data_IF_967749614808
#
_entry.id   IF_967749614808
#
_cell.length_a   1.000
_cell.length_b   1.000
_cell.length_c   1.000
_cell.angle_alpha   90.00
_cell.angle_beta   90.00
_cell.angle_gamma   90.00
#
_symmetry.space_group_name_H-M   'P 1'
#
loop_
_entity.id
_entity.type
_entity.pdbx_description
1 polymer ?
#
# COMPACT_ATOMS: atom_id res chain seq x y z
N UNK A 1 9.82 34.06 -1.69
CA UNK A 1 11.41 33.95 -0.95
C UNK A 1 12.57 33.21 -1.23
N UNK A 2 13.60 33.54 -2.05
CA UNK A 2 14.58 32.25 -2.11
C UNK A 2 15.44 32.86 -3.29
N UNK A 3 16.80 32.69 -3.89
CA UNK A 3 16.98 32.63 -5.05
C UNK A 3 16.85 31.90 -6.42
N UNK A 4 16.30 33.07 -6.89
CA UNK A 4 15.68 32.13 -8.28
C UNK A 4 14.17 31.32 -7.81
N UNK A 5 13.27 31.82 -6.71
CA UNK A 5 11.63 31.54 -6.92
C UNK A 5 11.29 32.73 -7.54
N UNK A 6 10.11 31.42 -8.39
CA UNK A 6 9.40 32.34 -9.56
C UNK A 6 10.15 33.05 -10.83
N UNK A 7 11.58 32.59 -10.86
CA UNK A 7 12.37 33.57 -11.82
C UNK A 7 11.54 33.31 -13.21
N UNK A 8 10.92 32.22 -13.80
CA UNK A 8 10.62 31.71 -14.77
C UNK A 8 9.04 31.75 -15.46
N UNK A 9 8.26 32.28 -13.88
CA UNK A 9 6.86 32.38 -13.77
C UNK A 9 6.11 33.81 -15.62
N UNK A 10 5.89 33.19 -16.15
CA UNK A 10 5.85 34.10 -17.02
C UNK A 10 4.08 34.14 -17.27
N UNK A 11 3.23 33.55 -16.09
CA UNK A 11 2.00 33.51 -16.38
C UNK A 11 1.53 32.59 -14.82
N UNK A 12 0.26 32.62 -14.81
CA UNK A 12 -0.38 32.09 -13.32
C UNK A 12 -0.36 32.86 -12.30
N UNK A 13 -1.18 32.38 -11.30
CA UNK A 13 -1.40 33.09 -9.89
C UNK A 13 -1.79 32.35 -8.86
N UNK A 14 -1.59 32.74 -7.71
CA UNK A 14 -1.81 32.53 -6.22
C UNK A 14 -1.01 31.74 -6.20
N UNK A 15 0.26 31.50 -6.44
CA UNK A 15 1.16 30.63 -6.27
C UNK A 15 2.14 31.36 -5.43
N UNK A 16 2.96 30.65 -4.38
CA UNK A 16 3.62 30.48 -3.29
C UNK A 16 4.96 29.67 -3.23
N UNK A 17 6.09 30.52 -3.26
CA UNK A 17 7.66 29.89 -3.71
C UNK A 17 8.59 30.11 -2.54
N UNK A 18 9.04 29.17 -1.52
CA UNK A 18 10.11 29.41 -0.85
C UNK A 18 11.36 28.83 -0.43
N UNK A 19 12.59 28.90 -0.81
CA UNK A 19 13.42 28.16 -1.21
C UNK A 19 14.07 28.46 -2.67
N UNK A 20 15.45 28.04 -2.77
CA UNK A 20 16.19 27.96 -3.79
C UNK A 20 15.42 27.48 -4.98
N UNK A 21 15.23 27.76 -6.23
CA UNK A 21 15.03 26.64 -7.60
C UNK A 21 13.31 26.93 -6.97
N UNK A 22 12.72 26.75 -5.83
CA UNK A 22 11.46 26.47 -6.00
C UNK A 22 10.30 27.33 -7.11
N UNK A 23 9.51 26.62 -7.65
CA UNK A 23 8.74 26.98 -8.57
C UNK A 23 9.42 27.55 -9.51
N UNK A 24 10.69 27.30 -9.89
CA UNK A 24 11.60 27.48 -11.17
C UNK A 24 11.17 27.48 -12.57
N UNK A 25 11.24 26.45 -13.08
CA UNK A 25 11.12 25.54 -14.11
C UNK A 25 9.94 25.97 -15.07
N UNK A 26 8.84 26.66 -14.24
CA UNK A 26 6.87 26.90 -14.29
C UNK A 26 6.99 27.69 -16.05
N UNK A 27 6.06 27.43 -16.90
CA UNK A 27 5.80 27.88 -17.60
C UNK A 27 4.53 28.93 -18.29
N UNK A 28 4.15 29.48 -17.09
CA UNK A 28 3.12 30.68 -17.12
C UNK A 28 1.98 29.94 -17.36
N UNK A 29 1.00 28.89 -16.32
CA UNK A 29 -0.52 29.23 -16.76
C UNK A 29 -0.72 28.29 -15.47
N UNK A 30 0.28 28.43 -14.42
CA UNK A 30 0.06 27.27 -13.04
C UNK A 30 -0.88 27.98 -12.05
N UNK A 31 -1.60 27.92 -11.36
CA UNK A 31 -1.89 28.68 -10.44
C UNK A 31 -2.04 27.72 -8.85
N UNK A 32 -2.53 28.57 -7.76
CA UNK A 32 -2.28 27.93 -6.43
C UNK A 32 -1.65 26.87 -5.96
N UNK A 33 -0.52 26.70 -6.47
CA UNK A 33 0.49 26.29 -5.86
C UNK A 33 1.33 26.54 -4.47
N UNK A 34 1.78 25.78 -3.74
CA UNK A 34 3.14 25.78 -2.64
C UNK A 34 3.95 25.06 -3.00
N UNK A 35 4.86 25.62 -3.13
CA UNK A 35 6.37 25.11 -2.90
C UNK A 35 7.37 25.86 -1.74
N UNK A 36 7.85 24.48 -0.94
CA UNK A 36 8.77 25.01 0.52
C UNK A 36 9.92 24.23 0.40
N UNK A 37 10.97 24.51 -0.50
CA UNK A 37 12.04 23.53 -0.27
C UNK A 37 13.15 23.98 -1.34
N UNK A 38 14.29 23.35 -1.33
CA UNK A 38 15.03 23.76 -2.55
C UNK A 38 14.74 22.52 -3.40
N UNK A 39 14.40 23.49 -4.72
CA UNK A 39 13.80 22.68 -6.08
C UNK A 39 12.32 21.86 -5.92
N UNK A 40 11.52 22.03 -4.86
CA UNK A 40 10.36 21.77 -4.53
C UNK A 40 9.62 22.29 -5.79
N UNK A 41 8.55 22.06 -6.46
CA UNK A 41 8.05 22.47 -7.86
C UNK A 41 9.11 22.44 -8.78
N UNK A 42 9.99 22.20 -8.81
CA UNK A 42 11.21 23.09 -9.66
C UNK A 42 11.05 22.69 -10.99
N UNK A 43 10.78 21.45 -11.26
CA UNK A 43 10.31 20.90 -12.86
C UNK A 43 9.63 21.96 -13.70
N UNK A 44 9.58 21.98 -14.95
CA UNK A 44 8.75 22.77 -15.83
C UNK A 44 7.20 22.21 -15.91
N UNK A 45 6.47 22.91 -14.26
CA UNK A 45 5.33 22.93 -14.30
C UNK A 45 4.14 23.41 -15.15
N UNK A 46 4.38 23.34 -16.39
CA UNK A 46 3.22 23.70 -17.72
C UNK A 46 2.03 23.46 -17.25
N UNK A 47 1.73 23.45 -16.79
CA UNK A 47 0.17 23.72 -16.37
C UNK A 47 -0.57 22.73 -15.14
N UNK A 48 0.46 22.55 -14.14
CA UNK A 48 0.21 21.77 -12.97
C UNK A 48 -0.51 23.03 -11.92
N UNK A 49 -1.48 22.60 -11.28
CA UNK A 49 -2.37 23.80 -10.53
C UNK A 49 -2.69 22.81 -9.04
N UNK A 50 -2.85 23.95 -8.14
CA UNK A 50 -3.41 23.54 -6.56
C UNK A 50 -2.50 22.11 -6.17
N UNK A 51 -1.34 22.12 -6.47
CA UNK A 51 -0.27 21.46 -5.60
C UNK A 51 0.27 21.84 -4.45
N UNK A 52 0.71 20.73 -3.44
CA UNK A 52 1.17 21.43 -2.57
C UNK A 52 2.93 20.70 -2.13
N UNK A 53 3.73 21.43 -2.00
CA UNK A 53 5.09 20.97 -1.81
C UNK A 53 5.75 21.08 -1.28
N UNK A 54 6.51 20.37 0.18
CA UNK A 54 6.88 21.27 0.91
C UNK A 54 8.28 20.14 1.43
N UNK A 55 9.28 20.61 1.05
CA UNK A 55 10.62 19.28 1.33
C UNK A 55 11.37 20.01 0.10
N UNK A 56 12.59 19.26 0.37
CA UNK A 56 13.74 19.13 -0.44
C UNK A 56 13.70 18.11 -2.09
N UNK A 57 13.69 18.77 -3.51
CA UNK A 57 12.95 17.90 -4.30
C UNK A 57 11.31 17.24 -4.01
N UNK A 58 10.71 17.98 -3.10
CA UNK A 58 9.32 17.73 -3.34
C UNK A 58 8.42 18.17 -4.90
N UNK A 59 7.90 16.85 -5.42
CA UNK A 59 7.26 17.20 -6.91
C UNK A 59 8.25 17.66 -7.73
N UNK A 60 9.23 17.67 -7.64
CA UNK A 60 10.30 18.60 -8.89
C UNK A 60 10.33 17.89 -10.02
N UNK A 61 9.84 16.70 -10.16
CA UNK A 61 9.63 16.36 -11.79
C UNK A 61 8.55 17.19 -12.38
N UNK A 62 7.29 17.12 -11.70
CA UNK A 62 6.08 17.89 -12.10
C UNK A 62 6.14 18.88 -13.30
N UNK A 63 5.03 18.25 -14.28
CA UNK A 63 4.87 19.00 -15.93
C UNK A 63 3.44 19.54 -15.68
N UNK A 64 2.30 18.75 -15.61
CA UNK A 64 0.91 19.11 -15.51
C UNK A 64 0.14 18.18 -14.47
N UNK A 65 0.81 17.61 -13.76
CA UNK A 65 -0.03 17.34 -12.64
C UNK A 65 -0.94 18.06 -11.75
N UNK A 66 -2.10 18.01 -11.24
CA UNK A 66 -2.70 18.81 -10.71
C UNK A 66 -2.99 18.04 -9.12
N UNK A 67 -3.60 19.06 -7.87
CA UNK A 67 -3.89 18.40 -6.86
C UNK A 67 -2.94 17.45 -6.30
N UNK A 68 -2.15 17.45 -6.42
CA UNK A 68 -1.18 16.74 -5.89
C UNK A 68 -0.59 17.40 -4.16
N UNK A 69 -0.15 16.22 -3.62
CA UNK A 69 0.18 16.95 -1.84
C UNK A 69 1.56 16.37 -1.39
N UNK A 70 2.83 16.86 -1.84
CA UNK A 70 4.37 16.07 -1.59
C UNK A 70 4.99 16.69 -0.35
N UNK A 71 5.06 16.08 0.42
CA UNK A 71 5.64 16.97 1.49
C UNK A 71 6.42 15.96 2.34
N UNK A 72 7.88 15.84 2.27
CA UNK A 72 9.00 15.03 2.48
C UNK A 72 10.24 15.19 1.26
N UNK A 73 11.63 14.97 1.75
CA UNK A 73 12.98 14.75 0.59
C UNK A 73 12.38 13.97 0.05
N UNK A 74 12.54 14.34 -1.38
CA UNK A 74 12.00 13.23 -2.77
C UNK A 74 10.49 12.92 -2.42
N UNK A 75 9.83 13.37 -1.73
CA UNK A 75 8.20 13.02 -1.82
C UNK A 75 7.18 13.43 -3.08
N UNK A 76 6.92 12.13 -4.20
CA UNK A 76 6.55 12.48 -5.46
C UNK A 76 7.66 13.07 -6.31
N UNK A 77 8.98 12.39 -6.17
CA UNK A 77 10.05 13.28 -7.05
C UNK A 77 9.92 12.79 -8.95
N UNK A 78 9.54 12.17 -8.90
CA UNK A 78 9.43 11.50 -10.47
C UNK A 78 7.89 11.95 -11.08
N UNK A 79 6.78 12.08 -10.23
CA UNK A 79 5.53 12.75 -10.70
C UNK A 79 5.61 13.67 -11.83
N UNK A 80 4.83 13.40 -12.93
CA UNK A 80 4.76 14.25 -14.37
C UNK A 80 3.84 14.54 -14.68
N UNK A 81 2.96 13.98 -14.93
CA UNK A 81 1.35 13.92 -15.10
C UNK A 81 0.62 13.36 -13.76
N UNK A 82 0.95 12.80 -13.14
CA UNK A 82 -0.06 12.57 -11.97
C UNK A 82 -1.21 13.11 -11.31
N UNK A 83 -2.16 12.72 -11.11
CA UNK A 83 -3.21 13.15 -10.60
C UNK A 83 -3.58 13.06 -8.93
N UNK A 84 -4.21 13.75 -8.11
CA UNK A 84 -4.25 13.36 -7.05
C UNK A 84 -4.00 12.75 -6.13
N UNK A 85 -2.46 12.89 -6.23
CA UNK A 85 -1.94 12.31 -5.07
C UNK A 85 -1.47 12.58 -3.57
N UNK A 86 -1.27 11.89 -2.76
CA UNK A 86 -1.02 12.54 -1.48
C UNK A 86 0.01 11.63 -1.24
N UNK A 87 1.19 12.19 -1.19
CA UNK A 87 2.65 11.67 -0.31
C UNK A 87 3.37 12.41 1.16
N UNK A 88 3.25 11.73 2.22
CA UNK A 88 3.76 12.68 3.14
C UNK A 88 4.84 11.68 3.92
N UNK A 89 6.33 11.93 3.85
CA UNK A 89 7.30 11.16 4.55
C UNK A 89 8.57 11.29 3.29
N UNK A 90 9.91 10.80 3.82
CA UNK A 90 10.45 10.82 3.43
C UNK A 90 10.80 9.69 2.11
N UNK A 91 10.93 10.00 0.79
CA UNK A 91 10.86 8.73 -0.27
C UNK A 91 9.30 8.31 -0.58
N UNK A 92 8.12 9.29 -0.02
CA UNK A 92 7.09 8.35 -0.05
C UNK A 92 6.42 8.76 -1.70
N UNK A 93 6.19 7.46 -2.27
CA UNK A 93 5.60 7.86 -3.28
C UNK A 93 6.01 8.41 -4.67
N UNK A 94 7.46 7.66 -4.74
CA UNK A 94 8.29 8.47 -4.73
C UNK A 94 9.10 8.68 -6.69
N UNK A 95 8.64 7.44 -6.86
CA UNK A 95 8.63 7.40 -8.62
C UNK A 95 7.35 7.06 -9.69
N UNK A 96 5.99 8.07 -8.83
CA UNK A 96 5.16 7.57 -9.89
C UNK A 96 5.23 8.44 -11.28
N UNK A 97 4.66 8.24 -12.29
CA UNK A 97 4.53 9.41 -13.22
C UNK A 97 3.00 9.80 -13.73
N UNK A 98 2.47 8.50 -14.18
CA UNK A 98 0.70 8.58 -14.71
C UNK A 98 0.03 8.49 -13.56
N UNK A 99 0.34 7.56 -12.58
CA UNK A 99 -0.67 7.50 -11.86
C UNK A 99 -1.38 8.26 -10.94
N UNK A 100 -2.52 7.83 -10.10
CA UNK A 100 -3.46 9.10 -10.05
C UNK A 100 -4.23 8.11 -8.40
N UNK A 101 -4.65 9.53 -8.03
CA UNK A 101 -4.90 9.13 -7.04
C UNK A 101 -4.80 8.18 -5.81
N UNK A 102 -4.06 7.88 -5.69
CA UNK A 102 -2.87 7.51 -4.31
C UNK A 102 -2.41 8.41 -3.02
N UNK A 103 -2.57 7.47 -2.43
CA UNK A 103 -2.24 8.10 -0.52
C UNK A 103 -0.64 7.35 0.00
N UNK A 104 0.14 7.84 0.15
CA UNK A 104 1.45 7.23 0.67
C UNK A 104 1.79 8.23 1.63
N UNK A 105 1.48 7.68 3.54
CA UNK A 105 2.05 8.32 4.64
C UNK A 105 3.41 7.54 5.05
N UNK A 106 4.38 7.78 5.05
CA UNK A 106 5.80 6.85 6.05
C UNK A 106 6.82 6.88 4.85
N UNK A 107 7.82 6.79 5.79
CA UNK A 107 9.02 6.61 5.04
C UNK A 107 9.18 5.35 4.05
N UNK A 108 9.74 5.65 2.93
CA UNK A 108 9.49 4.99 1.50
C UNK A 108 8.12 4.10 1.61
N UNK A 109 6.67 4.75 1.97
CA UNK A 109 5.86 3.95 1.79
C UNK A 109 4.98 4.44 -0.18
N UNK A 110 4.99 3.82 -0.59
CA UNK A 110 4.61 3.33 -2.17
C UNK A 110 5.82 3.47 -2.62
N UNK A 111 7.19 3.33 -2.36
CA UNK A 111 8.41 3.96 -3.10
C UNK A 111 9.34 3.15 -4.05
N UNK A 112 8.07 2.22 -4.81
CA UNK A 112 8.42 1.41 -6.17
C UNK A 112 8.36 2.22 -7.42
N UNK A 113 8.85 1.30 -8.36
CA UNK A 113 8.70 1.98 -9.93
C UNK A 113 7.30 1.48 -9.84
N UNK A 114 6.15 2.30 -9.47
CA UNK A 114 5.02 2.30 -9.92
C UNK A 114 4.59 2.72 -11.67
N UNK A 115 4.01 1.43 -12.00
CA UNK A 115 3.92 1.63 -13.49
C UNK A 115 2.59 1.17 -13.87
N UNK A 116 1.50 2.03 -13.11
CA UNK A 116 -0.11 1.97 -13.20
C UNK A 116 -0.59 1.06 -12.10
N UNK A 117 -0.45 1.71 -11.32
CA UNK A 117 -0.86 0.94 -9.57
C UNK A 117 -1.45 2.49 -9.13
N UNK A 118 -2.63 2.60 -9.81
CA UNK A 118 -3.82 3.81 -8.66
C UNK A 118 -4.54 2.93 -7.61
N UNK A 119 -5.22 4.23 -6.97
CA UNK A 119 -6.55 3.89 -6.11
C UNK A 119 -5.83 3.17 -4.91
N UNK A 120 -4.55 2.84 -4.52
CA UNK A 120 -3.71 2.71 -3.79
C UNK A 120 -3.71 3.78 -2.08
N UNK A 121 -3.68 3.08 -0.97
CA UNK A 121 -3.55 3.56 0.25
C UNK A 121 -2.33 3.20 1.23
N UNK A 122 -1.34 3.89 1.40
CA UNK A 122 0.02 3.00 2.15
C UNK A 122 -0.03 4.21 3.05
N UNK A 123 -0.17 3.47 4.40
CA UNK A 123 0.50 4.15 5.79
C UNK A 123 1.06 3.60 6.70
N UNK A 124 2.24 3.80 6.78
CA UNK A 124 3.14 3.01 7.89
C UNK A 124 4.93 3.29 7.06
N UNK A 125 6.24 3.04 7.71
CA UNK A 125 7.39 2.81 6.68
C UNK A 125 7.67 1.57 6.14
N UNK A 126 7.54 1.61 4.71
CA UNK A 126 8.14 0.60 3.96
C UNK A 126 6.99 0.02 3.57
N UNK A 127 5.68 0.55 3.50
CA UNK A 127 4.46 0.07 3.14
C UNK A 127 4.12 -0.28 1.72
N UNK A 128 3.71 -0.89 0.87
CA UNK A 128 3.75 -0.89 -0.30
C UNK A 128 4.57 -0.93 -1.18
N UNK A 129 6.25 -0.78 -0.64
CA UNK A 129 6.95 0.08 -1.26
C UNK A 129 7.60 -0.82 -2.32
N UNK A 130 7.60 -2.20 -3.08
CA UNK A 130 7.47 -2.60 -3.73
C UNK A 130 6.71 -2.55 -5.32
N UNK A 131 5.70 -2.07 -4.73
CA UNK A 131 4.54 -2.16 -5.97
C UNK A 131 5.26 -1.72 -7.03
N UNK A 132 4.34 -2.25 -8.65
CA UNK A 132 4.46 -1.53 -9.38
C UNK A 132 3.29 -1.95 -10.61
N UNK A 133 2.39 -2.34 -10.13
CA UNK A 133 1.20 -2.36 -10.94
C UNK A 133 -0.52 -2.45 -10.90
N UNK A 134 -0.73 -2.73 -9.13
CA UNK A 134 -1.15 -3.46 -8.54
C UNK A 134 -2.22 -2.50 -8.14
N UNK A 135 -3.87 -2.17 -8.49
CA UNK A 135 -4.99 -1.51 -7.77
C UNK A 135 -5.36 -1.87 -6.95
N UNK A 136 -5.97 -0.60 -6.26
CA UNK A 136 -7.39 -1.00 -5.05
C UNK A 136 -6.86 -1.94 -3.93
N UNK A 137 -5.37 -1.45 -3.50
CA UNK A 137 -4.57 -1.63 -1.93
C UNK A 137 -4.96 -0.99 -0.78
N UNK A 138 -5.32 -1.45 0.04
CA UNK A 138 -5.44 -0.57 1.40
C UNK A 138 -4.06 -1.09 2.11
N UNK A 139 -3.30 -1.20 2.80
CA UNK A 139 -2.00 -1.51 3.38
C UNK A 139 -2.24 -0.05 4.39
N UNK A 140 -1.85 -0.48 6.11
CA UNK A 140 -1.42 0.33 7.02
C UNK A 140 -1.03 -0.47 8.38
N UNK A 141 0.96 0.11 8.43
CA UNK A 141 1.55 -0.54 9.41
C UNK A 141 2.56 -0.81 8.58
N UNK A 142 4.18 -0.97 9.69
CA UNK A 142 4.99 -0.96 8.98
C UNK A 142 5.30 -2.74 7.99
N UNK A 143 6.07 -2.49 7.14
CA UNK A 143 6.12 -3.58 6.63
C UNK A 143 4.67 -4.20 5.78
N UNK A 144 3.47 -3.33 5.59
CA UNK A 144 2.32 -4.12 5.26
C UNK A 144 2.37 -3.96 4.07
N UNK A 145 2.40 -5.17 3.35
CA UNK A 145 2.22 -5.64 2.02
C UNK A 145 3.10 -4.78 1.00
N UNK A 146 5.00 -5.29 2.25
CA UNK A 146 6.03 -4.53 1.45
C UNK A 146 6.34 -5.57 0.03
N UNK A 147 6.05 -6.66 -0.12
CA UNK A 147 6.62 -7.23 -1.16
C UNK A 147 5.73 -7.47 -2.29
N UNK A 148 4.22 -6.83 -1.80
CA UNK A 148 3.25 -6.85 -3.53
C UNK A 148 3.93 -6.20 -4.52
N UNK A 149 4.01 -6.84 -5.61
CA UNK A 149 4.47 -5.86 -6.92
C UNK A 149 2.96 -5.92 -8.35
N UNK A 150 2.55 -6.74 -7.72
CA UNK A 150 0.85 -6.22 -9.20
C UNK A 150 -0.24 -6.93 -8.47
N UNK A 151 -0.31 -7.12 -7.08
CA UNK A 151 -1.29 -7.89 -6.31
C UNK A 151 -2.42 -6.79 -6.32
N UNK A 152 -3.82 -6.73 -6.57
CA UNK A 152 -4.50 -6.02 -6.38
C UNK A 152 -5.62 -6.32 -5.56
N UNK A 153 -6.78 -5.10 -5.16
CA UNK A 153 -7.99 -5.42 -4.26
C UNK A 153 -7.83 -5.74 -2.33
N UNK A 154 -6.57 -5.97 -2.49
CA UNK A 154 -6.16 -6.56 -1.28
C UNK A 154 -6.53 -5.60 0.36
N UNK A 155 -6.27 -5.98 1.37
CA UNK A 155 -6.85 -5.02 2.43
C UNK A 155 -5.80 -5.73 3.74
N UNK A 156 -4.54 -5.09 4.07
CA UNK A 156 -3.47 -5.17 4.61
C UNK A 156 -3.82 -3.95 6.17
N UNK A 157 -3.71 -4.85 7.53
CA UNK A 157 -3.56 -4.11 8.46
C UNK A 157 -3.04 -4.07 9.65
N UNK A 158 -1.74 -4.02 9.90
CA UNK A 158 -0.92 -4.09 11.33
C UNK A 158 0.48 -4.54 10.65
N UNK A 159 1.06 -4.80 11.46
CA UNK A 159 2.87 -4.55 10.88
C UNK A 159 2.66 -5.76 10.59
N UNK A 160 3.64 -5.75 9.20
CA UNK A 160 3.49 -7.38 8.31
C UNK A 160 2.67 -8.10 8.33
N UNK A 161 1.47 -7.53 7.67
CA UNK A 161 -0.08 -8.31 7.48
C UNK A 161 0.52 -7.74 5.75
N UNK A 162 0.45 -9.26 5.17
CA UNK A 162 0.63 -9.76 3.89
C UNK A 162 1.35 -9.48 3.43
N UNK A 163 2.92 -9.62 4.13
CA UNK A 163 4.07 -8.90 3.81
C UNK A 163 4.94 -9.96 2.72
N UNK A 164 4.53 -11.09 2.33
CA UNK A 164 5.30 -11.69 1.72
C UNK A 164 4.52 -11.97 0.16
N UNK A 165 3.05 -11.25 -0.08
CA UNK A 165 2.33 -11.49 -0.60
C UNK A 165 2.77 -10.88 -1.86
N UNK A 166 2.96 -11.16 -3.02
CA UNK A 166 3.58 -10.96 -4.83
C UNK A 166 2.46 -10.04 -5.50
N UNK A 167 1.54 -10.78 -6.03
CA UNK A 167 0.77 -11.09 -7.02
C UNK A 167 -0.77 -11.58 -6.49
N UNK A 168 -1.27 -11.48 -5.34
CA UNK A 168 -2.32 -11.83 -4.30
C UNK A 168 -3.52 -11.16 -4.52
N UNK A 169 -4.75 -11.29 -4.51
CA UNK A 169 -5.96 -10.75 -4.77
C UNK A 169 -7.31 -10.98 -4.04
N UNK A 170 -8.12 -9.89 -3.88
CA UNK A 170 -9.27 -10.03 -3.28
C UNK A 170 -8.75 -10.33 -1.93
N UNK A 171 -7.80 -10.36 -1.06
CA UNK A 171 -7.79 -10.61 0.22
C UNK A 171 -7.43 -9.36 1.29
N UNK A 172 -8.01 -10.22 2.73
CA UNK A 172 -8.21 -9.37 4.01
C UNK A 172 -7.15 -9.87 4.85
N UNK A 173 -6.16 -9.10 5.38
CA UNK A 173 -5.38 -9.47 6.01
C UNK A 173 -5.02 -8.35 7.56
N UNK A 174 -6.19 -8.77 8.59
CA UNK A 174 -6.16 -7.65 10.29
C UNK A 174 -5.41 -8.27 10.95
N UNK A 175 -4.46 -7.65 11.47
CA UNK A 175 -3.18 -7.66 12.42
C UNK A 175 -2.18 -8.24 12.26
N UNK A 176 -1.13 -8.40 13.39
CA UNK A 176 0.35 -8.27 13.31
C UNK A 176 0.67 -10.30 12.75
N UNK A 177 1.29 -10.01 11.51
CA UNK A 177 1.54 -11.35 10.79
C UNK A 177 0.65 -11.93 9.46
N UNK A 178 -0.71 -10.95 9.95
CA UNK A 178 -2.20 -12.14 9.23
C UNK A 178 -1.55 -12.21 7.55
N UNK A 179 -1.29 -13.44 7.75
CA UNK A 179 -1.08 -13.56 6.39
C UNK A 179 0.36 -13.93 5.48
N UNK A 180 1.31 -13.55 6.66
CA UNK A 180 2.49 -13.20 6.38
C UNK A 180 3.33 -14.58 5.94
N UNK A 181 2.73 -15.35 5.44
CA UNK A 181 3.68 -16.82 4.16
C UNK A 181 3.90 -16.09 3.16
N UNK A 182 4.51 -17.11 2.46
CA UNK A 182 4.86 -16.58 1.09
C UNK A 182 3.76 -16.81 0.38
N UNK A 183 2.74 -16.09 0.48
CA UNK A 183 1.34 -16.90 -0.46
C UNK A 183 1.51 -16.14 -1.74
N UNK A 184 1.52 -16.82 -2.54
CA UNK A 184 2.09 -16.51 -3.98
C UNK A 184 0.45 -17.13 -5.06
N UNK A 185 -0.40 -15.97 -4.99
CA UNK A 185 -1.77 -16.24 -6.33
C UNK A 185 -3.00 -16.49 -4.89
N UNK A 186 -2.92 -16.14 -3.78
CA UNK A 186 -3.78 -16.31 -3.10
C UNK A 186 -4.82 -15.70 -3.60
N UNK A 187 -6.12 -16.30 -3.68
CA UNK A 187 -7.72 -15.21 -3.78
C UNK A 187 -8.28 -15.80 -2.92
N UNK A 188 -8.79 -14.29 -2.49
CA UNK A 188 -10.05 -14.28 -1.90
C UNK A 188 -10.16 -14.83 0.34
N UNK A 189 -8.90 -15.04 0.01
CA UNK A 189 -8.99 -14.99 1.69
C UNK A 189 -9.13 -13.90 2.91
N UNK A 190 -9.90 -14.33 3.81
CA UNK A 190 -9.72 -13.22 4.64
C UNK A 190 -9.08 -13.84 6.35
N UNK A 191 -8.37 -12.88 6.64
CA UNK A 191 -7.69 -13.45 7.67
C UNK A 191 -7.34 -11.97 8.95
N UNK A 192 -8.32 -12.49 10.03
CA UNK A 192 -8.58 -11.35 10.95
C UNK A 192 -7.31 -11.86 12.58
N UNK A 193 -6.60 -11.35 12.89
CA UNK A 193 -5.85 -11.91 14.69
C UNK A 193 -4.55 -11.86 14.06
N UNK A 194 -3.74 -12.08 14.98
CA UNK A 194 -2.29 -12.06 15.15
C UNK A 194 -2.21 -13.51 14.49
N UNK A 195 -1.17 -13.68 13.35
CA UNK A 195 -0.50 -14.70 13.11
C UNK A 195 -1.63 -15.40 12.10
N UNK A 196 -3.24 -15.18 12.05
CA UNK A 196 -3.87 -15.84 11.20
C UNK A 196 -3.72 -16.03 9.80
N UNK A 197 -3.81 -17.75 9.42
CA UNK A 197 -3.29 -17.79 7.66
C UNK A 197 -1.80 -17.42 7.89
N UNK A 198 -0.90 -17.36 8.66
CA UNK A 198 0.89 -17.04 8.36
C UNK A 198 1.29 -18.31 7.89
N UNK A 199 0.97 -19.42 7.64
CA UNK A 199 1.32 -20.67 6.72
C UNK A 199 0.92 -20.73 5.37
N UNK A 200 -0.20 -19.77 5.18
CA UNK A 200 -0.97 -19.87 3.85
C UNK A 200 0.46 -19.95 2.96
N UNK A 201 0.43 -20.41 2.01
CA UNK A 201 1.65 -20.61 0.49
C UNK A 201 0.61 -21.07 -0.82
N UNK A 202 -0.49 -21.26 -0.83
CA UNK A 202 -1.60 -21.35 -2.04
C UNK A 202 -2.71 -21.85 -1.37
N UNK A 203 -4.03 -21.19 -1.89
CA UNK A 203 -4.96 -21.54 -1.72
C UNK A 203 -6.20 -20.48 -1.49
N UNK A 204 -7.35 -20.86 -1.43
CA UNK A 204 -8.38 -19.66 -1.90
C UNK A 204 -9.62 -20.13 -1.13
N UNK A 205 -10.35 -18.83 -0.54
CA UNK A 205 -11.95 -18.71 0.04
C UNK A 205 -11.41 -19.08 1.18
N UNK A 206 -10.16 -18.97 2.22
CA UNK A 206 -10.14 -18.97 4.01
C UNK A 206 -10.61 -18.46 4.33
N UNK A 207 -11.42 -18.61 5.32
CA UNK A 207 -11.99 -17.25 6.72
C UNK A 207 -11.39 -17.41 7.94
N UNK A 208 -10.37 -17.07 8.43
CA UNK A 208 -9.52 -16.99 9.74
C UNK A 208 -9.70 -15.83 10.40
N UNK A 209 -10.57 -16.24 11.61
CA UNK A 209 -10.48 -15.18 12.53
C UNK A 209 -10.37 -15.58 14.40
N UNK A 210 -9.69 -14.94 14.25
CA UNK A 210 -8.60 -15.46 15.86
C UNK A 210 -7.22 -15.43 15.67
N UNK A 211 -6.35 -15.53 16.98
CA UNK A 211 -4.70 -15.41 16.96
C UNK A 211 -4.57 -16.66 16.64
N UNK A 212 -3.42 -16.58 15.62
CA UNK A 212 -3.39 -18.56 15.18
C UNK A 212 -4.62 -19.14 14.29
N UNK A 213 -5.79 -18.72 14.04
CA UNK A 213 -6.99 -19.27 13.30
C UNK A 213 -6.54 -19.54 11.81
N UNK A 214 -6.37 -20.93 11.53
CA UNK A 214 -6.14 -21.50 10.42
C UNK A 214 -4.57 -21.21 10.10
N UNK A 215 -3.73 -20.89 10.91
CA UNK A 215 -2.45 -20.88 11.24
C UNK A 215 -0.82 -22.08 9.85
N UNK A 216 -2.06 -22.90 9.94
CA UNK A 216 -1.01 -24.20 9.40
C UNK A 216 -1.45 -24.24 8.40
N UNK A 217 -2.56 -24.07 7.87
CA UNK A 217 -2.78 -24.28 6.15
C UNK A 217 -2.13 -23.60 5.30
N UNK A 218 -1.32 -24.34 4.45
CA UNK A 218 -0.31 -24.12 3.16
C UNK A 218 -0.90 -24.13 2.39
N UNK A 219 -1.60 -25.38 1.78
CA UNK A 219 -2.46 -25.20 0.46
C UNK A 219 -4.45 -25.20 0.60
N UNK A 220 -4.55 -25.33 1.62
CA UNK A 220 -5.88 -25.91 1.71
C UNK A 220 -6.99 -24.50 1.12
N UNK A 221 -8.08 -24.77 0.67
CA UNK A 221 -9.08 -23.82 0.33
C UNK A 221 -10.12 -24.00 0.99
N UNK A 222 -11.45 -22.73 0.75
CA UNK A 222 -12.52 -22.86 1.30
C UNK A 222 -12.85 -23.49 3.15
N UNK A 223 -11.64 -23.16 3.52
CA UNK A 223 -11.71 -23.29 5.23
C UNK A 223 -12.64 -22.46 6.17
N UNK A 224 -12.88 -22.06 6.73
CA UNK A 224 -13.50 -21.13 7.53
C UNK A 224 -13.03 -21.73 9.16
N UNK A 225 -12.33 -20.70 9.97
CA UNK A 225 -11.77 -21.49 11.41
C UNK A 225 -11.84 -20.02 12.02
N UNK A 226 -12.60 -20.27 12.98
CA UNK A 226 -12.93 -19.31 14.17
C UNK A 226 -12.59 -19.53 15.36
N UNK A 227 -11.94 -18.95 16.25
CA UNK A 227 -11.28 -19.15 17.43
C UNK A 227 -9.72 -18.93 17.19
N UNK A 228 -9.39 -18.67 18.82
CA UNK A 228 -7.57 -18.86 19.03
C UNK A 228 -7.19 -20.38 18.82
N UNK A 229 -6.07 -20.41 17.68
CA UNK A 229 -5.63 -21.59 17.16
C UNK A 229 -6.40 -22.92 16.80
N UNK A 230 -6.82 -22.00 15.64
CA UNK A 230 -8.37 -23.51 15.68
C UNK A 230 -7.30 -24.26 14.75
N UNK A 231 -6.51 -24.76 14.66
CA UNK A 231 -5.88 -25.81 13.66
C UNK A 231 -4.67 -26.37 14.01
N UNK A 232 -4.82 -28.03 12.98
CA UNK A 232 -3.33 -28.51 12.76
C UNK A 232 -3.76 -28.47 10.98
N UNK A 233 -4.44 -28.28 10.49
CA UNK A 233 -4.76 -28.43 9.50
C UNK A 233 -3.72 -27.85 8.21
N UNK A 234 -3.29 -28.45 7.25
CA UNK A 234 -2.20 -28.06 6.26
C UNK A 234 -2.67 -27.83 4.67
N UNK A 235 -3.23 -29.08 4.49
CA UNK A 235 -4.21 -29.49 2.99
C UNK A 235 -5.40 -29.91 2.72
N UNK A 236 -6.43 -29.34 3.39
CA UNK A 236 -7.60 -29.90 3.63
C UNK A 236 -8.41 -28.68 2.88
N UNK A 237 -9.97 -29.14 2.63
CA UNK A 237 -10.97 -28.53 1.94
C UNK A 237 -12.34 -28.39 2.89
N UNK A 238 -13.02 -27.18 2.64
CA UNK A 238 -14.47 -27.51 3.27
C UNK A 238 -14.71 -27.46 4.56
N UNK A 239 -13.70 -27.06 5.05
CA UNK A 239 -13.87 -27.79 6.72
C UNK A 239 -14.42 -26.48 7.27
N UNK A 240 -14.88 -26.42 8.24
CA UNK A 240 -15.51 -25.42 9.21
C UNK A 240 -15.40 -26.21 10.79
N UNK A 241 -14.35 -25.43 11.32
CA UNK A 241 -13.65 -25.07 12.62
C UNK A 241 -13.80 -23.74 13.33
N UNK A 242 -14.93 -24.30 14.96
CA UNK A 242 -15.04 -23.03 15.56
C UNK A 242 -15.19 -23.10 17.14
N UNK A 243 -13.96 -22.73 17.73
CA UNK A 243 -13.61 -22.95 18.84
C UNK A 243 -11.94 -22.93 18.85
N UNK A 244 -11.57 -22.47 20.20
CA UNK A 244 -10.55 -22.62 21.12
C UNK A 244 -9.74 -23.65 20.79
N UNK A 245 -8.57 -23.96 19.68
CA UNK A 245 -7.94 -25.21 19.53
C UNK A 245 -9.05 -26.68 18.83
N UNK A 246 -9.99 -26.18 18.05
CA UNK A 246 -10.82 -26.60 17.44
C UNK A 246 -10.01 -27.71 16.25
N UNK A 247 -9.97 -29.00 16.67
CA UNK A 247 -9.34 -29.92 15.75
C UNK A 247 -9.62 -30.36 14.44
N UNK A 248 -9.51 -30.49 12.94
CA UNK A 248 -10.22 -31.69 12.72
C UNK A 248 -9.66 -32.88 12.69
N UNK A 249 -10.33 -34.31 12.11
CA UNK A 249 -10.12 -35.69 12.22
C UNK A 249 -8.77 -35.69 11.28
N UNK A 250 -8.56 -35.03 10.38
CA UNK A 250 -7.33 -34.96 9.59
C UNK A 250 -6.58 -33.97 9.32
N UNK A 251 -5.53 -33.49 8.48
CA UNK A 251 -4.71 -32.94 8.18
C UNK A 251 -5.24 -31.97 6.99
N UNK A 252 -5.37 -33.12 5.67
CA UNK A 252 -6.00 -33.21 4.96
C UNK A 252 -7.66 -33.53 4.49
N UNK A 253 -8.38 -33.15 5.64
CA UNK A 253 -9.75 -33.41 5.84
C UNK A 253 -10.50 -32.89 5.11
N UNK A 254 -11.51 -32.84 4.61
CA UNK A 254 -13.07 -32.60 4.23
C UNK A 254 -13.89 -32.39 4.25
N UNK A 255 -14.88 -31.70 4.03
CA UNK A 255 -16.29 -31.81 4.64
C UNK A 255 -16.79 -31.62 6.29
N UNK A 256 -15.31 -31.45 6.93
CA UNK A 256 -15.53 -31.41 8.64
C UNK A 256 -16.40 -30.49 8.85
N UNK A 257 -17.31 -30.62 10.10
CA UNK A 257 -17.61 -29.63 10.98
C UNK A 257 -17.38 -30.10 12.37
N UNK A 258 -16.19 -29.30 12.68
CA UNK A 258 -15.69 -29.51 14.50
C UNK A 258 -15.94 -28.06 15.14
N UNK A 259 -16.90 -28.41 16.23
CA UNK A 259 -17.48 -26.83 17.08
C UNK A 259 -17.09 -27.44 18.53
N UNK A 260 -16.62 -26.48 19.09
CA UNK A 260 -15.79 -26.64 20.66
C UNK A 260 -14.68 -26.24 20.54
N UNK A 261 -14.39 -25.85 21.90
CA UNK A 261 -13.24 -25.96 22.71
C UNK A 261 -12.13 -27.21 22.85
N UNK A 262 -11.10 -27.64 22.02
CA UNK A 262 -10.69 -28.87 22.09
C UNK A 262 -10.87 -29.79 22.00
N UNK A 263 -12.60 -29.36 20.71
CA UNK A 263 -13.26 -30.42 20.02
C UNK A 263 -12.46 -31.35 19.03
#
# INVERSE_FOLDING_TARGET
>A
FGLQALENLSGGSRNIAIGNLSLDGSAGSENDNLAVGYAALGGSNSGGNQNVAIGNYSLDANTSGDYNIGMGYNALTANTTGLRNIAIGVGALDAPDLEDDNLAIGYDALGGSIAGGEYNVAIGNYTLDALTSGDYNVAVGYNAMTANLSGGYNTAIGYGALDAATADHDNVAIGYGAMGGPVNGGYGNTATGTYSLDALTSGDYNSAHGIGALGSVTTGSYNTGIGSNSTTLTTGTYNTLIGYSADPSANSGTNQTVIGSNA
#
